data_IF_288657580031
#
_entry.id   IF_288657580031
#
_cell.length_a   1.000
_cell.length_b   1.000
_cell.length_c   1.000
_cell.angle_alpha   90.00
_cell.angle_beta   90.00
_cell.angle_gamma   90.00
#
_symmetry.space_group_name_H-M   'P 1'
#
loop_
_entity.id
_entity.type
_entity.pdbx_description
1 polymer ?
#
# COMPACT_ATOMS: atom_id res chain seq x y z
N UNK A 1 5.34 8.72 0.34
CA UNK A 1 6.33 7.78 1.12
C UNK A 1 5.96 6.34 0.83
N UNK A 2 5.33 5.68 0.70
CA UNK A 2 4.89 4.53 0.46
C UNK A 2 5.18 4.21 -1.22
N UNK A 3 4.91 4.86 -2.36
CA UNK A 3 5.27 4.61 -3.41
C UNK A 3 7.18 4.64 -3.53
N UNK A 4 7.97 5.50 -2.63
CA UNK A 4 9.24 5.57 -2.63
C UNK A 4 9.25 4.06 -1.94
N UNK A 5 8.52 3.27 -1.35
CA UNK A 5 9.48 2.46 -0.75
C UNK A 5 9.45 1.58 -1.38
N UNK A 6 8.02 1.01 -2.24
CA UNK A 6 7.85 0.20 -3.50
C UNK A 6 9.01 0.18 -4.06
N UNK A 7 9.34 1.40 -4.83
CA UNK A 7 10.97 1.73 -5.30
C UNK A 7 12.23 0.89 -4.92
N UNK A 8 12.44 1.61 -3.36
CA UNK A 8 13.37 1.32 -2.98
C UNK A 8 13.21 -0.41 -2.46
N UNK A 9 12.30 -1.23 -2.74
CA UNK A 9 12.30 -2.34 -2.56
C UNK A 9 11.95 -3.13 -4.08
N UNK A 10 12.61 -2.10 -4.55
CA UNK A 10 13.10 -3.03 -6.57
C UNK A 10 11.77 -2.75 -7.30
N UNK A 11 10.57 -2.22 -6.92
CA UNK A 11 10.07 -1.90 -8.23
C UNK A 11 10.26 -0.91 -9.05
N UNK A 12 10.04 -1.29 -10.19
CA UNK A 12 10.50 -0.38 -11.47
C UNK A 12 9.21 0.31 -11.74
N UNK A 13 7.67 -0.17 -11.63
CA UNK A 13 6.80 0.12 -12.37
C UNK A 13 5.94 0.67 -11.21
N UNK A 14 6.04 1.81 -10.87
CA UNK A 14 5.26 2.74 -9.49
C UNK A 14 4.30 3.30 -9.89
N UNK A 15 3.09 3.05 -10.05
CA UNK A 15 1.72 3.88 -10.22
C UNK A 15 1.30 4.64 -9.35
N UNK A 16 0.98 6.03 -9.63
CA UNK A 16 0.15 6.34 -8.23
C UNK A 16 -1.23 6.97 -8.89
N UNK A 17 -2.40 6.68 -8.62
CA UNK A 17 -3.70 7.20 -9.32
C UNK A 17 -4.86 7.90 -8.27
N UNK A 18 -5.36 9.33 -8.44
CA UNK A 18 -5.88 9.44 -7.41
C UNK A 18 -7.34 9.51 -8.02
N UNK A 19 -8.74 8.73 -7.32
CA UNK A 19 -9.57 8.98 -8.21
C UNK A 19 -11.08 8.53 -6.90
N UNK A 20 -11.67 9.34 -6.99
CA UNK A 20 -12.80 8.93 -6.21
C UNK A 20 -13.22 9.49 -4.58
N UNK A 21 -11.98 10.23 -4.28
CA UNK A 21 -11.44 10.35 -3.11
C UNK A 21 -10.59 9.64 -2.12
N UNK A 22 -9.60 8.58 -3.47
CA UNK A 22 -8.74 7.61 -3.01
C UNK A 22 -7.38 8.52 -3.51
N UNK A 23 -6.40 7.41 -2.71
CA UNK A 23 -5.37 7.56 -3.20
C UNK A 23 -4.53 6.23 -3.58
N UNK A 24 -4.45 5.70 -4.93
CA UNK A 24 -3.99 4.17 -4.71
C UNK A 24 -2.43 4.55 -5.16
N UNK A 25 -2.07 3.36 -5.20
CA UNK A 25 -0.38 3.15 -5.00
C UNK A 25 -0.33 1.39 -5.45
N UNK A 26 -0.17 1.44 -6.60
CA UNK A 26 0.57 -0.06 -7.35
C UNK A 26 2.13 -0.11 -7.92
N UNK A 27 2.51 -1.44 -7.84
CA UNK A 27 3.63 -1.45 -8.34
C UNK A 27 3.70 -3.18 -8.79
N UNK A 28 4.59 -3.16 -10.00
CA UNK A 28 4.33 -5.05 -10.31
C UNK A 28 5.18 -6.09 -9.41
N UNK A 29 5.75 -5.69 -8.21
CA UNK A 29 6.27 -6.57 -7.33
C UNK A 29 5.31 -6.56 -6.20
N UNK A 30 5.24 -7.53 -5.28
CA UNK A 30 4.56 -7.32 -3.76
C UNK A 30 5.94 -6.85 -3.16
N UNK A 31 6.31 -5.34 -3.01
CA UNK A 31 7.13 -4.77 -1.64
C UNK A 31 6.87 -5.23 -0.18
N UNK A 32 5.32 -5.57 0.08
CA UNK A 32 5.45 -5.70 1.28
C UNK A 32 6.18 -7.14 2.05
N UNK A 33 5.77 -8.26 0.99
CA UNK A 33 6.32 -9.17 1.22
C UNK A 33 5.47 -9.92 1.87
N UNK A 34 6.51 -10.44 3.14
CA UNK A 34 5.99 -11.51 4.54
C UNK A 34 5.17 -10.42 5.50
N UNK A 35 5.66 -9.51 5.41
CA UNK A 35 5.14 -8.17 6.68
C UNK A 35 4.13 -7.80 6.46
N UNK A 36 3.32 -8.02 5.65
CA UNK A 36 2.01 -7.20 4.76
C UNK A 36 0.84 -6.95 5.78
N UNK A 37 0.69 -7.83 6.87
CA UNK A 37 -0.21 -7.79 8.17
C UNK A 37 0.23 -6.46 8.79
N UNK A 38 1.45 -6.49 9.15
CA UNK A 38 2.14 -5.85 10.73
C UNK A 38 3.05 -4.48 9.63
N UNK A 39 2.84 -4.24 9.01
CA UNK A 39 3.34 -2.90 8.43
C UNK A 39 2.02 -2.24 8.16
N UNK A 40 0.81 -2.31 7.88
CA UNK A 40 -0.27 -1.92 8.72
C UNK A 40 -1.29 -1.63 9.84
N UNK A 41 -0.23 -2.59 11.16
CA UNK A 41 -0.59 -2.26 12.37
C UNK A 41 -0.10 -1.53 13.61
N UNK A 42 1.64 -1.41 12.99
CA UNK A 42 2.64 -0.58 13.78
C UNK A 42 3.52 0.01 13.21
N UNK A 43 4.33 0.62 13.17
CA UNK A 43 5.83 1.15 12.69
C UNK A 43 6.41 0.03 12.92
N UNK A 44 7.09 -0.44 11.57
CA UNK A 44 8.07 -1.35 11.60
C UNK A 44 9.21 -1.10 10.32
N UNK A 45 10.40 -1.26 11.29
CA UNK A 45 11.58 -1.28 10.55
C UNK A 45 11.86 -1.57 8.82
N UNK A 46 12.39 -0.43 8.65
CA UNK A 46 12.44 -0.63 6.97
C UNK A 46 14.06 -0.11 6.36
N UNK A 47 14.76 -1.31 6.31
CA UNK A 47 16.21 -1.11 5.99
C UNK A 47 16.45 -0.44 4.35
N UNK A 48 15.77 -0.61 3.73
CA UNK A 48 16.27 -0.44 2.32
C UNK A 48 16.24 1.54 2.35
N UNK A 49 15.03 1.74 3.61
CA UNK A 49 15.31 3.40 3.82
C UNK A 49 16.31 3.99 4.51
N UNK A 50 17.32 3.15 5.14
CA UNK A 50 18.34 3.56 5.68
C UNK A 50 18.29 2.87 7.48
N UNK A 51 19.28 3.31 8.57
CA UNK A 51 19.64 2.96 9.78
C UNK A 51 18.49 2.97 10.62
N UNK A 52 17.42 4.22 10.48
CA UNK A 52 16.59 4.67 10.82
C UNK A 52 15.06 5.01 10.51
N UNK A 53 14.98 3.75 9.48
CA UNK A 53 14.15 4.18 8.59
C UNK A 53 12.82 3.27 9.00
N UNK A 54 11.30 3.75 8.76
CA UNK A 54 10.20 2.92 9.48
C UNK A 54 9.04 2.94 8.03
N UNK A 55 8.77 2.07 7.85
CA UNK A 55 7.61 1.77 6.67
C UNK A 55 6.78 2.82 6.97
N UNK A 56 5.88 3.35 6.12
CA UNK A 56 5.03 4.73 5.85
C UNK A 56 3.55 4.36 6.07
N UNK A 57 3.15 2.78 5.90
CA UNK A 57 1.95 2.53 5.60
C UNK A 57 1.03 2.42 6.90
N UNK A 58 1.49 1.99 7.97
CA UNK A 58 0.81 2.75 9.30
C UNK A 58 0.43 4.16 9.22
N UNK A 59 1.70 5.16 9.42
CA UNK A 59 1.00 6.43 9.24
C UNK A 59 -0.22 6.80 8.52
N UNK A 60 -0.30 5.92 7.22
CA UNK A 60 -1.45 6.10 6.48
C UNK A 60 -2.66 5.61 7.26
N UNK A 61 -2.62 4.39 7.62
CA UNK A 61 -3.77 3.90 8.06
C UNK A 61 -4.34 4.76 9.19
N UNK A 62 -3.15 5.62 10.28
CA UNK A 62 -3.87 6.29 11.36
C UNK A 62 -4.69 7.81 10.66
N UNK A 63 -4.46 8.06 9.53
CA UNK A 63 -5.38 9.39 9.22
C UNK A 63 -5.80 9.08 7.93
N UNK A 64 -6.04 8.12 7.14
CA UNK A 64 -7.00 7.65 6.31
C UNK A 64 -8.27 7.58 6.77
N UNK A 65 -9.31 7.24 5.81
CA UNK A 65 -10.91 6.73 6.60
C UNK A 65 -11.08 5.24 6.32
N UNK A 66 -10.76 4.70 5.07
CA UNK A 66 -10.52 3.60 4.76
C UNK A 66 -9.38 3.06 4.31
N UNK A 67 -8.46 1.99 4.38
CA UNK A 67 -7.55 1.48 3.76
C UNK A 67 -7.66 0.22 3.18
N UNK A 68 -7.37 -0.46 2.22
CA UNK A 68 -7.75 -1.58 1.78
C UNK A 68 -6.15 -1.57 0.71
N UNK A 69 -5.74 -3.42 0.54
CA UNK A 69 -4.57 -3.73 0.12
C UNK A 69 -4.93 -5.09 -0.32
N UNK A 70 -3.90 -4.92 -1.63
CA UNK A 70 -4.52 -6.36 -2.55
C UNK A 70 -3.05 -6.73 -2.83
N UNK A 71 -3.26 -7.88 -3.54
CA UNK A 71 -2.19 -8.49 -3.92
C UNK A 71 -2.20 -9.80 -5.01
N UNK A 72 -1.83 -9.93 -6.11
CA UNK A 72 -2.10 -10.94 -7.15
C UNK A 72 -4.03 -11.49 -7.45
N UNK A 73 -4.54 -10.72 -7.76
CA UNK A 73 -6.26 -10.12 -7.43
C UNK A 73 -7.09 -10.66 -5.86
N UNK A 74 -5.89 -11.01 -5.04
CA UNK A 74 -6.79 -11.06 -3.48
C UNK A 74 -6.47 -9.37 -3.16
N UNK A 75 -7.91 -8.90 -2.55
CA UNK A 75 -8.02 -8.19 -2.46
C UNK A 75 -8.99 -8.19 -0.52
N UNK A 76 -7.96 -6.91 0.81
CA UNK A 76 -8.59 -6.83 1.72
C UNK A 76 -8.58 -5.59 2.15
N UNK A 77 -10.33 -5.38 3.10
CA UNK A 77 -9.98 -3.90 3.61
C UNK A 77 -8.77 -4.16 4.93
N UNK A 78 -8.12 -3.24 5.33
CA UNK A 78 -7.47 -3.05 6.47
C UNK A 78 -8.22 -2.30 7.62
N UNK A 79 -8.50 -1.20 7.14
CA UNK A 79 -9.50 -0.28 7.91
C UNK A 79 -10.91 0.18 7.18
N UNK A 80 -11.94 0.30 7.90
CA UNK A 80 -13.39 0.99 7.63
C UNK A 80 -14.04 -0.15 6.77
N UNK A 81 -14.72 -0.01 6.04
CA UNK A 81 -16.08 -0.62 5.62
C UNK A 81 -16.22 -0.20 4.17
N UNK A 82 -15.08 0.11 2.94
CA UNK A 82 -15.15 0.22 1.75
C UNK A 82 -14.04 -0.13 1.55
N UNK A 83 -14.61 -0.79 0.49
CA UNK A 83 -13.17 -1.32 -0.75
C UNK A 83 -12.75 -0.59 -1.51
N UNK A 84 -13.37 0.33 -1.91
CA UNK A 84 -12.96 1.82 -2.36
C UNK A 84 -13.37 1.07 -4.18
N UNK A 85 -12.82 1.88 -5.10
CA UNK A 85 -13.69 1.88 -6.40
C UNK A 85 -12.66 0.74 -6.77
N UNK A 86 -14.12 -0.18 -7.74
CA UNK A 86 -13.61 -1.32 -8.29
C UNK A 86 -12.26 -1.62 -9.62
N UNK A 87 -11.85 -0.65 -9.77
CA UNK A 87 -10.90 -0.01 -11.10
C UNK A 87 -9.89 -0.59 -10.24
N UNK A 88 -9.67 -0.18 -9.19
CA UNK A 88 -8.46 0.18 -8.09
C UNK A 88 -7.65 -0.92 -8.23
N UNK A 89 -8.60 -2.41 -8.09
CA UNK A 89 -9.16 -3.85 -7.50
C UNK A 89 -8.37 -4.59 -9.07
N UNK A 90 -9.29 -4.75 -9.27
CA UNK A 90 -9.07 -5.60 -11.09
C UNK A 90 -7.72 -5.30 -11.74
N UNK A 91 -7.12 -6.76 -12.11
CA UNK A 91 -6.20 -7.02 -12.58
C UNK A 91 -4.31 -6.36 -11.98
N UNK A 92 -4.52 -6.28 -10.31
CA UNK A 92 -3.52 -6.29 -9.54
C UNK A 92 -2.80 -7.20 -10.02
N UNK A 93 -1.67 -7.02 -10.84
CA UNK A 93 -0.20 -7.64 -10.61
C UNK A 93 0.99 -7.25 -9.82
N UNK A 94 1.05 -7.95 -8.83
CA UNK A 94 2.28 -7.54 -8.34
C UNK A 94 1.05 -6.63 -6.63
N UNK A 95 1.39 -5.47 -6.14
CA UNK A 95 0.77 -5.42 -5.28
C UNK A 95 0.06 -4.15 -5.36
N UNK A 96 -1.07 -3.48 -4.69
CA UNK A 96 -1.73 -2.29 -4.50
C UNK A 96 -2.38 -2.09 -2.93
N UNK A 97 -1.88 -0.54 -2.86
CA UNK A 97 -2.15 -0.50 -1.63
C UNK A 97 -2.80 1.07 -1.55
N UNK A 98 -4.18 1.46 -1.50
CA UNK A 98 -5.55 2.28 -1.71
C UNK A 98 -5.86 2.97 -0.22
N UNK A 99 -5.93 4.48 -0.11
CA UNK A 99 -5.94 5.19 0.68
C UNK A 99 -7.54 5.87 0.13
N UNK A 100 -8.35 6.25 1.47
CA UNK A 100 -9.40 7.07 1.28
C UNK A 100 -9.33 8.26 2.32
N UNK A 101 -9.22 9.45 1.51
CA UNK A 101 -9.06 10.90 1.97
C UNK A 101 -9.96 11.64 2.89
#
# INVERSE_FOLDING_TARGET
>A
MVALEAMLCGANDVRIRLMEGWICISAEIDWLGDNEVEVFERLMPFRQGGPNAVTSEFLAVVFSRSVVTGVNDSVRCVKGDSLGPAAVLEGVRGRVVAFEL
#
